data_IF_277882282732
#
_entry.id   IF_277882282732
#
_cell.length_a   1.000
_cell.length_b   1.000
_cell.length_c   1.000
_cell.angle_alpha   90.00
_cell.angle_beta   90.00
_cell.angle_gamma   90.00
#
_symmetry.space_group_name_H-M   'P 1'
#
loop_
_entity.id
_entity.type
_entity.pdbx_description
1 polymer ?
#
# COMPACT_ATOMS: atom_id res chain seq x y z
N UNK A 1 -10.47 -27.72 4.14
CA UNK A 1 -10.72 -25.83 3.58
C UNK A 1 -11.93 -25.26 3.48
N UNK A 2 -12.90 -26.24 3.18
CA UNK A 2 -14.54 -25.86 3.58
C UNK A 2 -15.11 -25.72 4.60
N UNK A 3 -14.50 -26.12 6.19
CA UNK A 3 -15.34 -25.55 7.27
C UNK A 3 -14.46 -24.18 7.66
N UNK A 4 -13.06 -23.80 7.24
CA UNK A 4 -12.26 -22.34 7.53
C UNK A 4 -12.90 -21.50 6.59
N UNK A 5 -13.34 -21.58 5.07
CA UNK A 5 -14.40 -20.53 4.53
C UNK A 5 -15.51 -20.55 5.13
N UNK A 6 -16.06 -21.35 5.93
CA UNK A 6 -17.74 -21.14 6.22
C UNK A 6 -17.34 -20.33 7.57
N UNK A 7 -16.52 -20.13 8.27
CA UNK A 7 -16.08 -19.09 9.75
C UNK A 7 -15.77 -17.94 9.41
N UNK A 8 -14.99 -17.58 8.06
CA UNK A 8 -14.52 -16.58 7.67
C UNK A 8 -15.84 -15.78 6.95
N UNK A 9 -16.48 -16.57 6.28
CA UNK A 9 -18.07 -15.97 5.44
C UNK A 9 -18.99 -15.72 6.55
N UNK A 10 -19.05 -16.74 8.13
CA UNK A 10 -20.08 -16.07 8.65
C UNK A 10 -19.83 -14.98 9.24
N UNK A 11 -18.74 -14.46 9.38
CA UNK A 11 -18.24 -13.15 10.30
C UNK A 11 -18.33 -11.98 9.06
N UNK A 12 -17.31 -12.31 8.26
CA UNK A 12 -17.94 -11.35 7.13
C UNK A 12 -19.68 -10.77 6.82
N UNK A 13 -20.27 -12.03 6.69
CA UNK A 13 -21.67 -11.96 6.43
C UNK A 13 -22.39 -11.16 8.01
N UNK A 14 -21.96 -11.41 9.35
CA UNK A 14 -22.10 -10.67 10.86
C UNK A 14 -21.90 -9.01 10.39
N UNK A 15 -21.06 -8.65 9.99
CA UNK A 15 -20.54 -7.17 9.89
C UNK A 15 -21.11 -6.85 8.73
N UNK A 16 -21.62 -7.46 7.70
CA UNK A 16 -21.99 -7.55 6.52
C UNK A 16 -23.80 -7.27 6.98
N UNK A 17 -24.31 -8.08 7.64
CA UNK A 17 -25.81 -8.06 7.80
C UNK A 17 -25.58 -6.63 8.91
N UNK A 18 -24.74 -6.37 10.04
CA UNK A 18 -24.56 -4.96 10.88
C UNK A 18 -24.97 -3.66 10.10
N UNK A 19 -23.96 -3.61 8.98
CA UNK A 19 -24.00 -2.41 8.25
C UNK A 19 -25.26 -2.43 7.42
N UNK A 20 -25.72 -3.37 6.63
CA UNK A 20 -27.41 -3.15 6.09
C UNK A 20 -27.89 -2.94 7.00
N UNK A 21 -28.39 -2.89 8.43
CA UNK A 21 -28.90 -2.93 9.51
C UNK A 21 -29.49 -1.74 9.67
N UNK A 22 -27.49 -0.59 9.58
CA UNK A 22 -27.68 0.45 10.18
C UNK A 22 -28.05 1.51 8.46
N UNK A 23 -27.73 1.14 7.53
CA UNK A 23 -27.89 1.52 6.00
C UNK A 23 -29.43 1.28 6.17
N UNK A 24 -30.58 0.28 6.73
CA UNK A 24 -31.85 0.37 6.59
C UNK A 24 -32.42 1.45 7.52
N UNK A 25 -32.01 1.17 8.51
CA UNK A 25 -32.65 2.50 9.37
C UNK A 25 -31.98 3.79 9.11
N UNK A 26 -30.53 3.83 8.51
CA UNK A 26 -30.44 5.22 8.64
C UNK A 26 -31.31 5.94 7.92
N UNK A 27 -31.75 6.45 6.96
CA UNK A 27 -33.19 7.04 6.13
C UNK A 27 -34.21 7.66 7.08
N UNK A 28 -34.50 6.13 8.04
CA UNK A 28 -35.93 6.77 8.44
C UNK A 28 -35.71 7.62 9.69
N UNK A 29 -34.56 7.11 10.19
CA UNK A 29 -33.79 7.61 11.44
C UNK A 29 -33.98 9.23 11.63
N UNK A 30 -32.65 9.47 9.81
CA UNK A 30 -32.34 10.94 9.58
C UNK A 30 -34.06 12.11 9.41
N UNK A 31 -34.78 11.07 8.58
CA UNK A 31 -35.89 11.86 8.52
C UNK A 31 -36.63 12.27 9.80
N UNK A 32 -36.67 10.93 10.83
CA UNK A 32 -37.56 11.55 11.88
C UNK A 32 -37.15 12.44 12.97
N UNK A 33 -35.72 12.04 12.96
CA UNK A 33 -35.03 13.14 13.65
C UNK A 33 -34.72 14.84 13.14
N UNK A 34 -34.92 15.32 12.05
CA UNK A 34 -34.81 16.31 11.61
C UNK A 34 -36.36 16.63 11.54
N UNK A 35 -37.56 15.96 11.48
CA UNK A 35 -38.82 16.21 11.63
C UNK A 35 -38.96 16.64 13.32
N UNK A 36 -37.74 16.13 14.13
CA UNK A 36 -38.26 16.20 15.50
C UNK A 36 -37.45 17.78 15.90
N UNK A 37 -36.05 17.86 15.47
CA UNK A 37 -35.50 18.87 15.23
C UNK A 37 -36.45 20.40 14.84
N UNK A 38 -36.99 20.43 13.80
CA UNK A 38 -37.93 20.96 13.10
C UNK A 38 -38.97 21.73 13.88
N UNK A 39 -39.68 20.82 14.40
CA UNK A 39 -41.47 20.77 14.96
C UNK A 39 -41.42 20.17 16.09
N UNK A 40 -40.23 20.01 16.72
CA UNK A 40 -40.64 19.33 17.90
C UNK A 40 -41.54 18.01 18.22
N UNK A 41 -41.37 17.59 19.60
CA UNK A 41 -42.15 16.58 19.94
C UNK A 41 -43.76 16.51 19.72
N UNK A 42 -44.32 17.23 19.08
CA UNK A 42 -45.81 17.11 19.07
C UNK A 42 -45.97 16.97 17.28
N UNK A 43 -44.91 16.68 16.35
CA UNK A 43 -45.39 16.13 14.88
C UNK A 43 -45.55 15.23 15.00
N UNK A 44 -46.28 14.37 13.99
CA UNK A 44 -46.62 13.14 13.64
C UNK A 44 -46.79 13.20 12.10
N UNK A 45 -45.50 11.89 11.99
CA UNK A 45 -45.24 11.50 10.85
C UNK A 45 -46.26 10.57 10.00
N UNK A 46 -47.13 11.57 9.13
CA UNK A 46 -48.70 11.22 8.50
C UNK A 46 -48.01 10.04 7.39
N UNK A 47 -47.33 10.06 6.53
CA UNK A 47 -46.73 9.45 5.56
C UNK A 47 -45.32 10.03 4.86
N UNK A 48 -44.59 8.71 4.59
CA UNK A 48 -43.40 9.64 3.75
C UNK A 48 -42.67 7.79 2.59
N UNK A 49 -42.25 8.41 1.37
CA UNK A 49 -41.82 7.16 0.30
C UNK A 49 -40.71 8.06 -0.08
N UNK A 50 -40.15 6.41 0.43
CA UNK A 50 -38.64 6.62 0.10
C UNK A 50 -38.88 5.87 -1.34
N UNK A 51 -38.28 6.04 -2.64
CA UNK A 51 -38.16 5.69 -4.04
C UNK A 51 -37.35 4.18 -3.46
N UNK A 52 -37.32 2.88 -3.83
CA UNK A 52 -37.00 2.01 -3.65
C UNK A 52 -35.22 1.47 -4.56
N UNK A 53 -35.57 2.78 -5.96
CA UNK A 53 -34.59 2.31 -6.53
C UNK A 53 -33.55 3.36 -5.66
N UNK A 54 -33.77 4.13 -5.67
CA UNK A 54 -32.81 5.32 -4.79
C UNK A 54 -32.21 4.67 -3.61
N UNK A 55 -32.86 3.77 -2.61
CA UNK A 55 -32.46 3.41 -1.42
C UNK A 55 -31.92 2.28 -1.52
N UNK A 56 -32.07 1.57 -2.76
CA UNK A 56 -31.05 -0.03 -3.02
C UNK A 56 -29.54 0.69 -4.01
N UNK A 57 -29.57 1.90 -4.71
CA UNK A 57 -28.56 2.73 -5.08
C UNK A 57 -27.64 2.79 -4.35
N UNK A 58 -28.28 3.43 -2.82
CA UNK A 58 -27.65 4.09 -1.56
C UNK A 58 -27.13 2.61 -0.54
N UNK A 59 -27.28 1.93 -0.39
CA UNK A 59 -26.78 1.11 0.31
C UNK A 59 -25.97 0.35 -0.16
N UNK A 60 -25.81 -0.08 -1.95
CA UNK A 60 -24.83 -0.77 -2.70
C UNK A 60 -23.80 -0.11 -2.71
N UNK A 61 -23.87 1.63 -2.80
CA UNK A 61 -23.09 2.88 -2.84
C UNK A 61 -21.91 2.47 -1.74
N UNK A 62 -22.71 2.90 -0.30
CA UNK A 62 -22.38 2.63 1.06
C UNK A 62 -21.64 0.96 1.00
N UNK A 63 -22.11 0.12 0.65
CA UNK A 63 -21.50 -0.98 0.68
C UNK A 63 -20.30 -1.49 0.06
N UNK A 64 -19.83 -0.68 -1.09
CA UNK A 64 -19.28 -1.28 -2.29
C UNK A 64 -17.84 0.04 -1.34
N UNK A 65 -18.47 1.05 -1.32
CA UNK A 65 -17.38 1.84 -0.81
C UNK A 65 -16.54 1.37 0.72
N UNK A 66 -17.65 0.62 1.76
CA UNK A 66 -16.99 0.03 2.68
C UNK A 66 -16.41 -1.03 2.48
N UNK A 67 -16.41 -1.84 1.46
CA UNK A 67 -15.41 -3.17 0.82
C UNK A 67 -14.34 -2.55 0.17
N UNK A 68 -14.53 -1.54 -0.60
CA UNK A 68 -12.87 -1.36 -1.03
C UNK A 68 -11.98 -0.52 -0.04
N UNK A 69 -12.24 0.11 1.09
CA UNK A 69 -11.97 0.78 1.97
C UNK A 69 -11.29 -0.83 3.51
N UNK A 70 -11.30 -2.17 3.12
CA UNK A 70 -11.24 -3.33 3.70
C UNK A 70 -11.61 -2.99 4.82
N UNK A 71 -12.99 -2.85 5.06
CA UNK A 71 -13.94 -2.92 6.67
C UNK A 71 -14.16 -3.99 6.83
N UNK A 72 -14.45 -4.85 6.10
CA UNK A 72 -14.54 -6.44 6.05
C UNK A 72 -13.73 -7.54 6.38
N UNK A 73 -12.67 -6.79 6.28
CA UNK A 73 -11.46 -7.65 7.08
C UNK A 73 -11.17 -7.62 8.36
N UNK A 74 -11.37 -9.37 8.48
CA UNK A 74 -11.31 -9.68 9.87
C UNK A 74 -10.69 -9.47 10.91
N UNK A 75 -9.23 -9.60 10.16
CA UNK A 75 -8.11 -9.45 10.55
C UNK A 75 -7.37 -8.21 11.63
N UNK A 76 -8.19 -7.03 10.94
CA UNK A 76 -8.03 -5.43 11.47
C UNK A 76 -8.61 -5.45 12.59
N UNK A 77 -7.81 -4.91 13.60
CA UNK A 77 -8.08 -4.15 14.85
C UNK A 77 -8.50 -2.97 15.07
N UNK A 78 -10.22 -2.84 14.72
CA UNK A 78 -10.83 -2.04 14.99
C UNK A 78 -10.72 -0.78 15.67
N UNK A 79 -10.06 -1.17 16.79
CA UNK A 79 -9.41 0.07 17.84
C UNK A 79 -8.36 0.99 17.55
N UNK A 80 -7.94 0.49 16.57
CA UNK A 80 -6.49 1.74 15.77
C UNK A 80 -7.06 2.61 15.32
N UNK A 81 -6.59 3.94 14.92
CA UNK A 81 -6.94 4.95 15.05
C UNK A 81 -6.95 5.62 13.43
N UNK A 82 -5.97 4.28 12.93
CA UNK A 82 -6.08 3.89 10.84
C UNK A 82 -7.32 3.30 10.50
N UNK A 83 -7.82 3.25 11.64
CA UNK A 83 -9.26 2.08 11.18
C UNK A 83 -10.35 3.53 11.15
N UNK A 84 -10.27 4.11 11.84
CA UNK A 84 -11.36 5.08 11.88
C UNK A 84 -11.38 5.98 10.81
N UNK A 85 -9.84 6.58 10.76
CA UNK A 85 -9.81 7.09 9.54
C UNK A 85 -10.23 6.60 8.30
N UNK A 86 -10.00 5.30 8.17
CA UNK A 86 -10.84 4.84 7.01
C UNK A 86 -11.86 4.76 6.95
N UNK A 87 -12.77 4.58 8.04
CA UNK A 87 -13.68 4.55 8.35
C UNK A 87 -14.73 5.45 7.47
N UNK A 88 -14.17 6.64 8.25
CA UNK A 88 -14.53 8.41 7.99
C UNK A 88 -14.06 8.71 6.30
N UNK A 89 -12.95 8.08 5.73
CA UNK A 89 -12.73 8.19 4.45
C UNK A 89 -13.98 7.23 3.22
N UNK A 90 -14.28 6.13 3.92
CA UNK A 90 -15.01 5.42 3.16
C UNK A 90 -16.28 6.04 3.17
N UNK A 91 -16.88 6.69 4.09
CA UNK A 91 -18.37 7.33 4.25
C UNK A 91 -18.02 8.42 3.42
N UNK A 92 -17.18 9.34 3.61
CA UNK A 92 -17.21 10.48 2.87
C UNK A 92 -17.16 10.26 1.43
N UNK A 93 -16.57 9.41 0.88
CA UNK A 93 -16.28 8.86 -0.70
C UNK A 93 -17.61 8.50 -1.23
N UNK A 94 -18.45 8.05 -0.11
CA UNK A 94 -20.01 7.55 0.10
C UNK A 94 -20.83 7.97 -0.13
N UNK A 95 -20.79 9.26 0.79
CA UNK A 95 -21.15 10.43 0.39
C UNK A 95 -21.60 10.96 -1.23
N UNK A 96 -20.19 11.52 -1.44
CA UNK A 96 -19.60 12.21 -2.67
C UNK A 96 -20.33 11.43 -3.77
N UNK A 97 -20.02 10.55 -3.71
CA UNK A 97 -20.61 9.38 -5.26
C UNK A 97 -22.06 9.32 -4.89
N UNK A 98 -22.86 9.39 -3.81
CA UNK A 98 -24.06 8.92 -3.78
C UNK A 98 -25.07 10.63 -3.85
N UNK A 99 -24.24 11.70 -3.79
CA UNK A 99 -24.61 12.99 -4.21
C UNK A 99 -24.75 13.33 -5.70
N UNK A 100 -23.23 12.72 -6.43
CA UNK A 100 -23.13 12.78 -7.34
C UNK A 100 -24.08 12.10 -8.22
N UNK A 101 -24.66 10.53 -8.10
CA UNK A 101 -25.26 10.12 -8.43
C UNK A 101 -27.07 10.05 -8.14
N UNK A 102 -26.85 11.01 -7.35
CA UNK A 102 -28.77 11.67 -7.10
C UNK A 102 -28.77 12.55 -8.11
N UNK A 103 -27.47 13.70 -8.56
CA UNK A 103 -27.99 14.84 -9.70
C UNK A 103 -27.59 14.33 -10.92
N UNK A 104 -27.14 13.41 -11.20
CA UNK A 104 -27.56 12.49 -12.71
C UNK A 104 -28.46 11.76 -13.18
N UNK A 105 -29.16 11.04 -12.04
CA UNK A 105 -30.83 10.60 -12.26
C UNK A 105 -31.56 11.67 -12.03
N UNK A 106 -31.16 13.08 -11.84
CA UNK A 106 -32.38 14.10 -11.79
C UNK A 106 -33.53 13.75 -11.01
N UNK A 107 -32.44 13.42 -9.94
CA UNK A 107 -33.65 12.76 -8.51
C UNK A 107 -33.59 14.12 -7.67
N UNK A 108 -34.56 14.71 -7.20
CA UNK A 108 -34.75 16.18 -6.23
C UNK A 108 -33.67 15.65 -4.96
N UNK A 109 -32.45 16.53 -4.99
CA UNK A 109 -32.08 16.78 -3.55
C UNK A 109 -32.96 16.39 -2.60
N UNK A 110 -32.48 15.25 -1.78
CA UNK A 110 -33.21 15.16 -0.30
C UNK A 110 -32.31 16.20 1.08
N UNK A 111 -33.44 17.11 1.10
CA UNK A 111 -32.96 18.05 2.31
C UNK A 111 -31.72 18.41 2.66
N UNK A 112 -30.54 19.24 2.43
CA UNK A 112 -29.36 19.22 3.10
C UNK A 112 -28.89 18.76 4.07
N UNK A 113 -29.40 18.88 5.20
CA UNK A 113 -29.47 19.00 6.87
C UNK A 113 -30.16 17.22 6.78
N UNK A 114 -30.85 16.58 6.13
CA UNK A 114 -31.77 15.03 6.05
C UNK A 114 -30.05 14.17 5.82
N UNK A 115 -29.57 14.43 4.97
CA UNK A 115 -28.39 14.26 4.24
C UNK A 115 -27.27 14.42 5.24
N UNK A 116 -26.78 15.31 6.00
CA UNK A 116 -25.84 15.16 7.04
C UNK A 116 -26.16 14.62 8.02
N UNK A 117 -27.42 14.85 8.99
CA UNK A 117 -27.82 13.71 9.80
C UNK A 117 -27.83 12.00 8.86
N UNK A 118 -28.37 11.79 8.01
CA UNK A 118 -27.69 10.44 7.73
C UNK A 118 -26.56 9.77 7.43
N UNK A 119 -25.53 10.92 6.95
CA UNK A 119 -23.83 10.73 6.80
C UNK A 119 -23.20 10.49 8.68
N UNK A 120 -23.84 11.68 9.32
CA UNK A 120 -22.86 11.31 10.83
C UNK A 120 -24.05 9.91 11.17
N UNK A 121 -25.60 9.27 11.08
CA UNK A 121 -25.76 8.14 11.95
C UNK A 121 -24.85 6.84 10.97
N UNK A 122 -24.97 6.92 9.89
CA UNK A 122 -24.17 6.17 8.98
C UNK A 122 -22.73 5.39 9.63
N UNK A 123 -22.13 6.83 10.08
CA UNK A 123 -20.38 7.11 10.70
C UNK A 123 -20.61 6.68 12.17
N UNK A 124 -21.00 6.92 12.93
CA UNK A 124 -21.79 6.62 13.87
C UNK A 124 -22.23 5.21 14.17
N UNK A 125 -22.80 4.55 13.65
CA UNK A 125 -23.42 3.53 13.54
C UNK A 125 -22.48 2.40 12.89
N UNK A 126 -21.60 2.69 11.55
CA UNK A 126 -20.77 2.10 11.83
C UNK A 126 -19.34 1.85 12.24
N UNK A 127 -18.93 3.10 13.16
CA UNK A 127 -18.04 2.67 14.14
C UNK A 127 -18.25 2.40 15.36
N UNK A 128 -20.17 2.10 16.02
CA UNK A 128 -20.14 1.35 17.25
C UNK A 128 -20.30 0.12 16.81
N UNK A 129 -21.03 -0.41 15.44
CA UNK A 129 -21.06 -2.01 15.31
C UNK A 129 -19.32 -2.46 15.17
N UNK A 130 -18.35 -1.61 14.96
CA UNK A 130 -17.15 -1.97 14.88
C UNK A 130 -16.27 -2.10 16.32
N UNK A 131 -16.84 -1.08 16.98
CA UNK A 131 -16.33 -0.94 18.63
C UNK A 131 -17.00 -2.12 18.98
N UNK A 132 -18.32 -2.72 18.95
CA UNK A 132 -18.63 -3.79 19.35
C UNK A 132 -18.76 -5.06 18.99
N UNK A 133 -17.95 -5.35 18.07
CA UNK A 133 -17.34 -6.11 17.45
C UNK A 133 -16.18 -6.50 17.94
N UNK A 134 -15.30 -5.36 17.89
CA UNK A 134 -14.12 -5.37 18.20
C UNK A 134 -14.18 -5.48 19.82
N UNK A 135 -15.51 -5.22 20.89
CA UNK A 135 -15.42 -5.41 22.28
C UNK A 135 -15.91 -7.10 22.32
N UNK A 136 -16.39 -7.99 21.38
CA UNK A 136 -16.68 -9.64 21.65
C UNK A 136 -15.65 -9.89 20.94
N UNK A 137 -14.72 -9.27 19.87
CA UNK A 137 -14.02 -10.02 19.10
C UNK A 137 -12.46 -10.00 19.94
N UNK A 138 -11.82 -9.04 20.67
CA UNK A 138 -11.13 -8.47 21.54
C UNK A 138 -10.84 -9.91 22.61
N UNK A 139 -12.31 -10.50 23.37
CA UNK A 139 -11.99 -12.14 24.34
C UNK A 139 -11.31 -12.83 23.34
N UNK A 140 -9.87 -12.13 23.37
CA UNK A 140 -8.45 -13.88 22.89
C UNK A 140 -9.00 -15.14 21.99
N UNK A 141 -10.28 -15.15 21.06
CA UNK A 141 -10.79 -16.26 20.83
C UNK A 141 -10.35 -16.59 20.00
N UNK A 142 -9.46 -16.25 19.11
CA UNK A 142 -8.97 -16.90 17.75
C UNK A 142 -7.53 -16.44 17.62
N UNK A 143 -6.81 -17.01 17.81
CA UNK A 143 -4.85 -17.15 18.30
C UNK A 143 -4.89 -18.49 17.76
N UNK A 144 -4.38 -18.02 16.24
CA UNK A 144 -4.29 -19.65 15.43
C UNK A 144 -3.22 -20.27 16.00
N UNK A 145 -3.24 -21.39 16.43
CA UNK A 145 -1.97 -22.53 17.06
C UNK A 145 -1.30 -22.61 16.27
N UNK A 146 -0.04 -22.06 16.52
CA UNK A 146 1.61 -21.91 15.56
C UNK A 146 2.55 -22.40 15.80
N UNK A 147 2.84 -23.02 15.16
CA UNK A 147 4.15 -23.75 15.50
C UNK A 147 5.12 -23.49 14.40
N UNK A 148 6.08 -23.09 14.96
CA UNK A 148 7.60 -22.50 14.25
C UNK A 148 8.36 -23.72 13.68
N UNK A 149 8.89 -23.90 12.80
CA UNK A 149 9.87 -24.93 12.51
C UNK A 149 11.27 -24.35 11.99
N UNK A 150 11.88 -24.37 12.86
CA UNK A 150 13.83 -24.00 13.13
C UNK A 150 13.73 -23.02 13.81
N UNK A 151 14.79 -23.16 15.36
CA UNK A 151 14.99 -22.53 16.46
C UNK A 151 16.12 -21.48 15.83
N UNK A 152 16.17 -20.78 14.51
CA UNK A 152 17.38 -19.69 14.37
C UNK A 152 16.84 -18.80 14.22
N UNK A 153 17.84 -17.63 13.82
CA UNK A 153 17.24 -16.29 13.73
C UNK A 153 16.08 -15.98 13.18
N UNK A 154 15.63 -16.45 12.35
CA UNK A 154 14.27 -15.73 11.87
C UNK A 154 13.79 -16.10 12.54
N UNK A 155 13.19 -17.48 13.13
CA UNK A 155 12.09 -17.63 14.25
C UNK A 155 12.01 -16.96 15.68
N UNK A 156 13.45 -16.82 15.99
CA UNK A 156 13.30 -15.82 17.33
C UNK A 156 12.31 -14.47 17.10
N UNK A 157 12.80 -13.76 15.77
CA UNK A 157 12.09 -12.68 15.86
C UNK A 157 10.84 -12.84 15.42
N UNK A 158 10.15 -13.99 14.78
CA UNK A 158 9.10 -13.97 14.55
C UNK A 158 8.10 -14.00 15.89
N UNK A 159 8.59 -14.91 16.93
CA UNK A 159 8.48 -15.05 18.23
C UNK A 159 8.46 -14.07 19.24
N UNK A 160 9.45 -12.94 18.89
CA UNK A 160 9.96 -11.58 19.63
C UNK A 160 8.84 -10.50 19.17
N UNK A 161 8.67 -10.89 17.92
CA UNK A 161 7.31 -9.60 17.31
C UNK A 161 5.84 -9.98 17.52
N UNK A 162 5.55 -11.70 17.82
CA UNK A 162 4.06 -12.13 18.42
C UNK A 162 4.15 -12.02 20.12
N UNK A 163 5.16 -11.79 20.41
CA UNK A 163 5.43 -11.69 22.02
C UNK A 163 5.11 -10.02 22.75
N UNK A 164 6.36 -9.20 21.75
CA UNK A 164 5.72 -7.43 21.77
C UNK A 164 4.32 -7.25 21.32
N UNK A 165 3.57 -8.04 20.46
CA UNK A 165 2.08 -7.56 20.18
C UNK A 165 0.65 -9.06 20.34
N UNK A 166 0.28 -8.82 22.00
CA UNK A 166 -0.43 -9.62 21.83
C UNK A 166 -1.65 -9.84 21.67
N UNK A 167 -1.75 -8.79 20.24
CA UNK A 167 -3.14 -8.86 19.18
C UNK A 167 -2.91 -8.85 18.10
N UNK A 168 -1.33 -10.18 18.03
CA UNK A 168 -0.78 -10.59 16.37
C UNK A 168 -1.75 -11.55 15.83
N UNK A 169 -2.69 -12.29 16.80
CA UNK A 169 -3.96 -13.35 16.44
C UNK A 169 -3.28 -14.36 15.93
N UNK A 170 -1.42 -15.19 16.72
CA UNK A 170 -1.03 -15.92 16.41
C UNK A 170 -0.58 -16.63 18.27
N UNK A 171 -0.95 -18.00 18.60
CA UNK A 171 -0.48 -18.42 20.01
C UNK A 171 0.64 -19.12 19.65
N UNK A 172 1.85 -19.04 19.54
CA UNK A 172 2.95 -19.63 19.36
C UNK A 172 3.28 -20.69 20.64
N UNK A 173 2.89 -22.33 19.96
CA UNK A 173 2.88 -23.22 21.09
C UNK A 173 3.96 -23.47 21.46
N UNK A 174 5.32 -23.59 20.20
CA UNK A 174 6.66 -23.69 20.35
C UNK A 174 7.47 -24.02 18.97
N UNK A 175 8.78 -24.38 19.65
CA UNK A 175 9.66 -24.48 18.29
C UNK A 175 10.20 -25.82 17.78
N UNK A 176 9.84 -26.52 16.57
CA UNK A 176 10.10 -27.42 15.38
C UNK A 176 11.68 -27.67 15.29
N UNK A 177 12.68 -28.71 16.11
CA UNK A 177 14.10 -28.21 15.73
C UNK A 177 14.69 -29.92 15.45
N UNK A 178 15.65 -29.98 14.73
CA UNK A 178 16.37 -31.21 14.14
C UNK A 178 17.07 -31.55 14.88
N UNK A 179 17.87 -30.63 15.92
CA UNK A 179 18.45 -30.76 16.64
C UNK A 179 18.12 -31.27 18.06
N UNK A 180 18.57 -32.45 18.39
CA UNK A 180 18.63 -33.16 19.64
C UNK A 180 18.77 -33.03 21.17
N UNK A 181 19.74 -32.01 20.98
CA UNK A 181 20.39 -31.11 22.18
C UNK A 181 19.63 -30.01 22.38
N UNK A 182 18.73 -29.84 21.62
CA UNK A 182 17.67 -28.27 22.20
C UNK A 182 16.60 -28.81 22.15
N UNK A 183 16.20 -30.08 22.15
CA UNK A 183 14.87 -30.31 23.18
C UNK A 183 14.88 -29.93 24.20
N UNK A 184 13.44 -29.47 24.78
CA UNK A 184 13.55 -29.03 25.67
C UNK A 184 13.92 -27.96 25.93
N UNK A 185 14.39 -26.74 25.54
CA UNK A 185 15.19 -26.06 25.63
C UNK A 185 14.21 -24.65 25.57
N UNK A 186 14.12 -23.95 26.08
CA UNK A 186 12.93 -22.77 25.92
C UNK A 186 13.63 -21.77 24.96
N UNK A 187 12.82 -21.19 23.89
CA UNK A 187 13.55 -20.51 23.06
C UNK A 187 12.52 -18.92 22.89
N UNK A 188 12.86 -17.70 23.52
CA UNK A 188 12.00 -16.29 23.81
C UNK A 188 10.56 -16.90 24.73
N UNK A 189 10.68 -17.69 25.29
CA UNK A 189 9.48 -18.26 26.44
C UNK A 189 8.72 -19.54 25.47
N UNK A 190 9.21 -19.86 24.32
CA UNK A 190 8.37 -21.38 24.32
C UNK A 190 8.98 -22.67 23.95
N UNK A 191 9.10 -23.78 24.29
CA UNK A 191 9.44 -24.73 24.28
C UNK A 191 9.65 -25.61 22.57
N UNK A 192 11.04 -26.04 22.39
CA UNK A 192 11.47 -26.64 21.32
C UNK A 192 11.64 -28.38 21.91
N UNK A 193 10.62 -28.61 20.27
CA UNK A 193 10.53 -29.96 19.98
C UNK A 193 11.06 -30.25 19.28
N UNK A 194 11.57 -31.51 19.44
CA UNK A 194 12.31 -32.22 18.62
C UNK A 194 11.76 -32.76 17.73
N UNK A 195 11.90 -33.07 16.44
CA UNK A 195 11.71 -33.45 15.26
C UNK A 195 12.49 -34.50 14.76
N UNK A 196 11.88 -36.23 15.24
CA UNK A 196 12.50 -37.30 15.02
C UNK A 196 12.58 -37.79 13.77
N UNK A 197 10.95 -38.00 13.49
CA UNK A 197 10.68 -38.61 12.36
C UNK A 197 10.27 -37.72 10.81
N UNK A 198 9.53 -36.87 11.18
CA UNK A 198 9.11 -36.17 10.00
C UNK A 198 7.89 -34.77 10.81
N UNK A 199 7.34 -34.12 9.75
CA UNK A 199 6.20 -33.41 10.05
C UNK A 199 4.94 -33.50 10.82
N UNK A 200 5.17 -34.96 10.44
CA UNK A 200 3.90 -35.65 10.49
C UNK A 200 3.45 -36.13 11.84
N UNK A 201 4.46 -36.18 12.73
CA UNK A 201 4.31 -36.31 13.98
C UNK A 201 3.91 -35.24 14.61
N UNK A 202 4.95 -34.02 14.64
CA UNK A 202 4.76 -32.93 15.56
C UNK A 202 2.97 -32.25 15.12
N UNK A 203 2.57 -32.46 14.15
CA UNK A 203 1.07 -31.91 13.44
C UNK A 203 0.84 -33.00 14.12
N UNK A 204 0.40 -34.19 14.58
CA UNK A 204 -0.40 -35.37 15.10
C UNK A 204 -0.43 -34.95 16.82
N UNK A 205 0.13 -34.90 17.12
CA UNK A 205 1.02 -34.16 18.82
C UNK A 205 0.06 -32.69 18.89
N UNK A 206 0.43 -31.82 18.84
CA UNK A 206 0.13 -30.81 18.96
C UNK A 206 -0.90 -29.91 18.29
N UNK A 207 -1.74 -30.71 16.90
CA UNK A 207 -2.60 -29.72 16.33
C UNK A 207 -2.33 -28.94 15.38
N UNK A 208 -1.07 -28.05 15.33
CA UNK A 208 -1.37 -26.54 14.88
C UNK A 208 -2.22 -26.43 13.64
N UNK A 209 -2.50 -25.26 13.73
CA UNK A 209 -3.39 -24.50 12.86
C UNK A 209 -2.93 -24.08 11.40
N UNK A 210 -1.23 -22.94 11.87
CA UNK A 210 -0.83 -22.89 11.01
C UNK A 210 0.67 -23.09 11.35
N UNK A 211 1.53 -23.34 10.22
CA UNK A 211 3.06 -23.57 10.87
C UNK A 211 3.98 -22.37 9.73
N UNK A 212 4.91 -21.58 10.52
CA UNK A 212 5.96 -21.09 9.73
C UNK A 212 7.18 -21.62 9.79
N UNK A 213 7.75 -21.38 8.12
CA UNK A 213 9.00 -22.27 8.24
C UNK A 213 10.05 -20.64 8.36
N UNK A 214 11.01 -21.19 9.18
CA UNK A 214 11.38 -20.33 9.53
C UNK A 214 12.91 -21.00 9.83
N UNK A 215 13.21 -22.22 8.47
CA UNK A 215 14.51 -22.62 8.27
C UNK A 215 14.93 -22.29 6.92
N UNK A 216 16.30 -22.62 6.23
CA UNK A 216 17.01 -22.08 5.41
C UNK A 216 16.60 -23.05 3.83
N UNK A 217 15.91 -22.21 2.95
CA UNK A 217 15.15 -22.81 1.55
C UNK A 217 15.79 -24.00 1.08
N UNK A 218 16.96 -24.52 1.37
CA UNK A 218 17.39 -25.73 1.12
C UNK A 218 17.27 -26.99 1.47
N UNK A 219 16.28 -26.67 2.81
CA UNK A 219 15.89 -28.15 3.62
C UNK A 219 14.25 -27.87 3.17
N UNK A 220 13.72 -26.98 2.52
CA UNK A 220 11.90 -27.07 2.22
C UNK A 220 12.18 -28.15 0.87
N UNK A 221 12.79 -28.28 0.16
CA UNK A 221 12.93 -29.30 -1.23
C UNK A 221 12.98 -30.45 -0.44
N UNK A 222 13.39 -31.26 0.61
CA UNK A 222 13.10 -32.50 1.06
C UNK A 222 11.98 -32.45 2.14
N UNK A 223 11.09 -31.25 2.29
CA UNK A 223 9.98 -30.88 3.27
C UNK A 223 8.55 -31.24 2.12
N UNK A 224 8.65 -30.76 0.97
CA UNK A 224 8.04 -30.56 -0.21
C UNK A 224 6.49 -31.64 0.30
N UNK A 225 7.05 -33.02 0.39
CA UNK A 225 5.48 -33.96 0.10
C UNK A 225 4.76 -34.12 1.78
N UNK A 226 5.70 -33.36 3.07
CA UNK A 226 5.44 -33.64 4.01
C UNK A 226 4.77 -31.95 4.13
N UNK A 227 5.22 -30.83 3.95
CA UNK A 227 4.37 -29.96 3.79
C UNK A 227 3.06 -30.01 2.51
N UNK A 228 2.91 -30.40 1.74
CA UNK A 228 1.56 -30.71 0.62
C UNK A 228 0.76 -31.84 1.64
N UNK A 229 0.80 -32.84 2.22
CA UNK A 229 0.17 -33.20 3.16
C UNK A 229 -0.28 -32.45 4.47
N UNK A 230 0.61 -32.27 4.98
CA UNK A 230 -0.26 -30.36 5.90
C UNK A 230 -1.07 -29.98 5.50
N UNK A 231 -1.03 -28.89 3.96
CA UNK A 231 -1.67 -28.44 3.51
C UNK A 231 -3.08 -28.67 3.05
N UNK A 232 -2.80 -30.08 3.01
CA UNK A 232 -4.26 -30.91 2.57
C UNK A 232 -5.31 -31.06 4.05
N UNK A 233 -4.49 -31.31 5.00
CA UNK A 233 -5.22 -31.46 6.26
C UNK A 233 -5.62 -30.35 6.84
N UNK A 234 -5.22 -29.01 5.72
CA UNK A 234 -5.96 -28.03 6.56
C UNK A 234 -4.99 -26.62 7.04
N UNK A 235 -4.03 -27.23 7.85
CA UNK A 235 -2.96 -26.43 8.25
C UNK A 235 -2.54 -25.65 6.79
N UNK A 236 -2.29 -23.81 7.72
CA UNK A 236 -1.73 -22.90 6.70
C UNK A 236 -0.54 -23.17 7.23
N UNK A 237 0.78 -22.82 5.56
CA UNK A 237 1.81 -22.96 5.89
C UNK A 237 2.19 -21.49 5.13
N UNK A 238 3.15 -20.71 6.45
CA UNK A 238 3.97 -19.48 5.63
C UNK A 238 5.32 -19.75 6.16
N UNK A 239 5.78 -19.24 5.08
CA UNK A 239 7.35 -18.52 5.01
C UNK A 239 7.84 -17.50 5.50
N UNK A 240 8.61 -17.00 6.14
CA UNK A 240 9.26 -15.81 7.26
C UNK A 240 8.66 -14.65 6.44
N UNK A 241 8.84 -14.47 5.07
CA UNK A 241 8.26 -13.65 4.47
C UNK A 241 6.98 -13.17 4.20
N UNK A 242 6.22 -13.90 4.66
CA UNK A 242 4.83 -13.96 4.62
C UNK A 242 4.72 -14.11 6.02
N UNK A 243 5.08 -14.31 6.55
CA UNK A 243 5.01 -14.14 8.36
C UNK A 243 5.15 -12.61 8.68
N UNK A 244 6.19 -12.18 7.91
CA UNK A 244 6.43 -10.85 8.32
C UNK A 244 5.68 -9.50 7.50
N UNK A 245 5.20 -9.70 6.08
CA UNK A 245 3.58 -9.35 5.73
C UNK A 245 2.32 -9.27 6.24
N UNK A 246 2.33 -10.89 6.59
CA UNK A 246 0.96 -10.74 7.60
C UNK A 246 0.77 -9.76 9.28
N UNK A 247 1.87 -9.96 9.76
CA UNK A 247 2.00 -9.71 11.19
C UNK A 247 2.52 -7.86 11.54
N UNK A 248 3.09 -7.96 10.12
CA UNK A 248 3.87 -6.42 10.36
C UNK A 248 3.19 -5.01 9.20
N UNK A 249 3.05 -5.75 8.31
CA UNK A 249 2.62 -5.29 7.15
C UNK A 249 3.71 -4.88 6.15
N UNK A 250 4.69 -5.36 6.18
CA UNK A 250 5.94 -5.24 5.93
C UNK A 250 7.20 -5.68 5.90
N UNK A 251 8.24 -6.25 4.46
CA UNK A 251 8.87 -7.59 5.11
C UNK A 251 10.45 -7.05 4.56
N UNK A 252 11.01 -7.64 5.92
CA UNK A 252 12.68 -7.14 5.83
C UNK A 252 13.04 -7.32 4.69
N UNK A 253 13.88 -6.85 3.85
CA UNK A 253 14.77 -7.01 2.64
C UNK A 253 15.83 -7.97 2.72
N UNK A 254 16.11 -8.83 4.16
CA UNK A 254 16.96 -9.74 4.51
C UNK A 254 16.49 -10.73 3.96
N UNK A 255 14.96 -11.22 3.92
CA UNK A 255 14.12 -12.58 3.80
C UNK A 255 13.71 -12.32 2.49
N UNK A 256 14.00 -11.52 1.76
CA UNK A 256 13.65 -11.28 -0.14
C UNK A 256 14.48 -11.58 -0.40
N UNK A 257 14.22 -12.76 -1.56
CA UNK A 257 15.09 -13.30 -2.08
C UNK A 257 14.70 -13.15 -3.86
N UNK A 258 15.46 -13.63 -4.37
CA UNK A 258 14.94 -13.78 -6.08
C UNK A 258 14.29 -14.29 -6.36
N UNK A 259 14.23 -16.03 -5.77
CA UNK A 259 12.62 -16.48 -6.19
C UNK A 259 11.75 -15.87 -5.85
N UNK A 260 11.60 -15.11 -4.31
CA UNK A 260 10.32 -14.23 -4.03
C UNK A 260 9.76 -13.41 -4.57
N UNK A 261 11.14 -12.65 -5.97
CA UNK A 261 10.78 -11.47 -6.74
C UNK A 261 9.87 -12.22 -7.74
N UNK A 262 10.36 -13.20 -8.17
CA UNK A 262 9.74 -13.95 -9.23
C UNK A 262 8.81 -14.51 -9.01
N UNK A 263 7.95 -14.76 -7.94
CA UNK A 263 6.95 -15.09 -7.35
C UNK A 263 6.02 -14.62 -7.14
N UNK A 264 6.69 -13.24 -6.29
CA UNK A 264 5.73 -12.19 -6.96
C UNK A 264 5.34 -11.12 -7.67
N UNK A 265 6.11 -10.87 -8.52
CA UNK A 265 5.80 -10.41 -10.13
C UNK A 265 5.36 -11.37 -10.78
N UNK A 266 5.23 -13.10 -10.81
CA UNK A 266 4.52 -13.78 -11.69
C UNK A 266 3.16 -13.61 -10.86
N UNK A 267 2.51 -14.06 -9.59
CA UNK A 267 1.42 -13.89 -8.73
C UNK A 267 0.47 -12.48 -9.03
N UNK A 268 1.71 -10.91 -9.60
CA UNK A 268 1.20 -9.92 -9.59
C UNK A 268 0.07 -10.05 -10.95
N UNK A 269 -0.92 -8.73 -10.95
CA UNK A 269 -2.19 -9.32 -11.34
C UNK A 269 -3.00 -9.70 -12.67
N UNK A 270 -3.70 -10.43 -11.98
CA UNK A 270 -4.66 -10.94 -13.67
C UNK A 270 -5.03 -9.95 -14.46
N UNK A 271 -4.67 -9.81 -15.70
CA UNK A 271 -4.90 -8.67 -16.83
C UNK A 271 -5.84 -7.87 -16.24
N UNK A 272 -6.97 -8.24 -15.71
CA UNK A 272 -8.21 -7.48 -15.15
C UNK A 272 -7.70 -6.43 -14.12
N UNK A 273 -6.71 -7.01 -13.54
CA UNK A 273 -6.57 -5.88 -12.28
C UNK A 273 -5.24 -4.58 -13.02
N UNK A 274 -4.86 -5.06 -14.01
CA UNK A 274 -4.05 -4.16 -14.48
C UNK A 274 -4.82 -2.91 -15.47
N UNK A 275 -5.70 -4.19 -16.44
CA UNK A 275 -7.03 -3.03 -16.93
C UNK A 275 -8.22 -2.14 -15.85
N UNK A 276 -8.49 -2.54 -14.67
CA UNK A 276 -9.30 -1.43 -13.30
C UNK A 276 -7.98 -0.58 -13.62
N UNK A 277 -6.62 -0.93 -12.90
CA UNK A 277 -6.21 0.48 -12.47
C UNK A 277 -5.99 1.10 -13.77
N UNK A 278 -6.04 0.83 -14.92
CA UNK A 278 -6.08 1.70 -15.72
C UNK A 278 -7.07 2.83 -16.18
N UNK A 279 -8.26 2.32 -16.38
CA UNK A 279 -9.52 2.62 -15.70
C UNK A 279 -9.58 3.59 -14.95
N UNK A 280 -8.91 3.66 -13.88
CA UNK A 280 -9.06 4.06 -12.43
C UNK A 280 -8.23 5.15 -12.79
N UNK A 281 -6.85 5.12 -13.32
CA UNK A 281 -6.15 6.08 -13.48
C UNK A 281 -6.42 7.26 -14.36
N UNK A 282 -7.60 6.57 -15.82
CA UNK A 282 -7.96 7.71 -16.73
C UNK A 282 -8.91 8.23 -16.14
N UNK A 283 -9.70 7.74 -15.58
CA UNK A 283 -10.97 8.78 -14.62
C UNK A 283 -10.79 9.55 -13.49
N UNK A 284 -9.16 9.11 -13.07
CA UNK A 284 -8.91 10.09 -11.56
C UNK A 284 -7.80 11.44 -12.80
N UNK A 285 -7.51 11.23 -13.65
CA UNK A 285 -6.68 12.26 -14.27
C UNK A 285 -7.62 12.70 -15.12
N UNK A 286 -8.54 11.77 -15.69
CA UNK A 286 -10.08 13.12 -16.14
C UNK A 286 -10.80 13.89 -15.37
N UNK A 287 -10.96 13.52 -14.39
CA UNK A 287 -11.12 14.45 -12.93
C UNK A 287 -10.19 15.58 -12.72
N UNK A 288 -9.25 14.99 -12.62
CA UNK A 288 -8.19 16.13 -12.09
C UNK A 288 -7.87 17.06 -13.33
N UNK A 289 -7.80 16.79 -14.76
CA UNK A 289 -7.97 17.91 -15.96
C UNK A 289 -8.65 18.35 -15.62
N UNK A 290 -10.14 18.45 -15.00
CA UNK A 290 -11.54 18.84 -15.44
C UNK A 290 -11.17 19.94 -14.48
N UNK A 291 -11.35 19.50 -12.89
CA UNK A 291 -11.05 20.14 -11.87
C UNK A 291 -10.35 21.39 -12.02
N UNK A 292 -8.70 21.11 -12.87
CA UNK A 292 -7.57 21.82 -12.50
C UNK A 292 -7.53 22.70 -13.48
N UNK A 293 -8.49 22.41 -14.46
CA UNK A 293 -8.20 23.58 -15.66
C UNK A 293 -8.74 25.06 -15.86
N UNK A 294 -9.44 25.82 -14.67
CA UNK A 294 -9.74 27.02 -14.77
C UNK A 294 -7.99 27.53 -14.26
N UNK A 295 -7.54 26.55 -13.06
CA UNK A 295 -6.20 27.21 -12.50
C UNK A 295 -5.15 26.94 -13.13
N UNK A 296 -5.10 25.73 -14.67
CA UNK A 296 -4.22 25.65 -15.35
C UNK A 296 -4.63 26.63 -16.52
N UNK A 297 -5.32 27.38 -16.44
CA UNK A 297 -6.19 28.51 -17.62
C UNK A 297 -5.18 29.57 -17.34
N UNK A 298 -5.67 29.76 -16.22
CA UNK A 298 -5.05 31.63 -15.30
C UNK A 298 -3.88 31.20 -15.04
N UNK A 299 -2.99 29.78 -14.85
CA UNK A 299 -1.11 30.06 -15.29
C UNK A 299 -0.71 29.97 -16.40
N UNK A 300 -1.68 29.64 -17.53
CA UNK A 300 -0.98 29.48 -18.54
C UNK A 300 -1.22 31.16 -19.04
N UNK A 301 -1.82 31.76 -18.96
CA UNK A 301 -1.94 33.25 -18.70
C UNK A 301 -0.72 34.24 -18.06
N UNK A 302 -0.84 33.93 -16.60
CA UNK A 302 0.68 34.66 -16.16
C UNK A 302 1.98 34.02 -16.49
N UNK A 303 2.17 32.66 -16.63
CA UNK A 303 3.73 32.79 -17.07
C UNK A 303 3.98 33.35 -18.71
N UNK A 304 2.82 33.38 -19.48
CA UNK A 304 2.64 34.33 -20.95
C UNK A 304 2.89 35.85 -20.91
N UNK A 305 2.41 36.33 -19.66
CA UNK A 305 2.71 37.55 -19.31
C UNK A 305 4.18 37.80 -18.43
N UNK A 306 4.64 37.15 -17.85
CA UNK A 306 5.95 37.07 -17.29
C UNK A 306 7.61 36.75 -18.05
N UNK A 307 7.48 35.97 -19.28
CA UNK A 307 8.51 35.53 -19.71
C UNK A 307 7.89 35.35 -21.28
N UNK A 308 8.42 35.68 -22.24
CA UNK A 308 7.92 35.29 -23.85
C UNK A 308 8.57 33.73 -23.82
N UNK A 309 7.46 32.92 -24.26
CA UNK A 309 7.73 32.18 -24.81
C UNK A 309 6.79 30.41 -24.86
N UNK A 310 6.91 29.65 -24.87
CA UNK A 310 5.84 28.72 -24.61
C UNK A 310 5.17 28.12 -23.60
N UNK A 311 4.15 28.03 -23.20
CA UNK A 311 3.99 27.94 -21.51
C UNK A 311 3.80 26.83 -21.00
N UNK A 312 3.90 25.58 -22.03
CA UNK A 312 4.51 23.90 -21.50
C UNK A 312 6.12 23.98 -21.99
N UNK A 313 7.03 23.22 -20.64
CA UNK A 313 7.65 22.64 -20.96
C UNK A 313 7.35 21.09 -21.22
N UNK A 314 8.51 20.65 -22.05
CA UNK A 314 8.44 18.71 -22.37
C UNK A 314 9.97 18.96 -22.16
N UNK A 315 10.19 17.17 -21.30
CA UNK A 315 11.03 16.46 -21.17
C UNK A 315 11.02 15.30 -21.02
N UNK A 316 11.96 14.66 -21.68
CA UNK A 316 12.04 13.27 -22.21
C UNK A 316 12.72 12.63 -20.92
N UNK A 317 11.77 11.63 -20.79
CA UNK A 317 11.79 10.62 -19.61
C UNK A 317 11.75 9.61 -19.97
N UNK A 318 12.07 7.90 -18.62
CA UNK A 318 12.09 6.95 -19.27
C UNK A 318 10.87 6.65 -18.96
N UNK A 319 10.26 5.89 -19.44
CA UNK A 319 8.58 5.15 -18.92
C UNK A 319 8.65 3.54 -18.80
N UNK A 320 7.35 2.96 -18.94
CA UNK A 320 7.16 1.33 -19.01
C UNK A 320 8.05 1.08 -19.92
N UNK A 321 8.56 -0.67 -19.68
CA UNK A 321 9.62 -1.31 -20.56
C UNK A 321 10.77 -0.38 -20.97
N UNK A 322 11.16 0.46 -20.39
CA UNK A 322 12.13 1.18 -20.91
C UNK A 322 12.21 2.24 -21.88
N UNK A 323 10.76 2.39 -22.32
CA UNK A 323 10.24 3.63 -23.65
C UNK A 323 10.35 5.30 -23.29
N UNK A 324 10.64 5.88 -24.04
CA UNK A 324 10.76 7.19 -23.66
C UNK A 324 9.36 7.67 -23.92
N UNK A 325 9.18 8.80 -23.34
CA UNK A 325 7.88 9.73 -23.19
C UNK A 325 8.68 11.19 -23.06
N UNK A 326 7.44 11.98 -23.54
CA UNK A 326 7.72 13.26 -23.47
C UNK A 326 6.72 13.97 -21.89
N UNK A 327 7.33 14.11 -20.68
CA UNK A 327 6.68 14.43 -19.59
C UNK A 327 6.43 15.88 -19.76
N UNK A 328 5.43 16.28 -19.41
CA UNK A 328 4.79 17.85 -19.77
C UNK A 328 4.40 18.47 -18.04
N UNK A 329 5.13 19.63 -17.88
CA UNK A 329 4.93 20.32 -17.23
C UNK A 329 4.66 22.20 -17.46
N UNK A 330 4.54 22.95 -16.48
CA UNK A 330 4.41 24.38 -16.90
C UNK A 330 5.84 25.03 -16.84
N UNK A 331 6.04 26.01 -17.65
CA UNK A 331 7.57 26.54 -17.58
C UNK A 331 7.49 26.96 -16.69
N UNK A 332 8.34 26.71 -15.58
CA UNK A 332 8.73 27.72 -14.74
C UNK A 332 10.45 28.31 -14.50
N UNK A 333 10.91 28.10 -15.79
CA UNK A 333 12.22 28.61 -15.91
C UNK A 333 12.21 29.70 -17.00
N UNK A 334 13.49 30.64 -17.47
CA UNK A 334 13.84 31.26 -17.99
C UNK A 334 14.03 30.51 -19.67
N UNK A 335 13.46 31.23 -20.54
CA UNK A 335 13.66 30.22 -22.04
C UNK A 335 15.32 29.87 -21.80
N UNK A 336 15.75 28.75 -22.71
CA UNK A 336 17.49 28.22 -22.82
C UNK A 336 18.44 27.77 -21.26
N UNK A 337 17.58 27.40 -20.31
CA UNK A 337 18.03 27.98 -18.52
C UNK A 337 19.10 26.48 -18.62
N UNK A 338 18.93 25.37 -19.33
CA UNK A 338 19.31 24.38 -19.82
C UNK A 338 20.08 24.15 -20.96
N UNK A 339 20.63 25.24 -22.11
CA UNK A 339 21.52 25.05 -23.04
C UNK A 339 22.82 25.25 -22.46
N UNK A 340 23.60 25.79 -21.61
CA UNK A 340 24.61 25.97 -21.12
C UNK A 340 25.33 24.89 -20.13
N UNK A 341 24.47 23.98 -18.91
CA UNK A 341 25.08 23.57 -18.20
C UNK A 341 24.57 22.13 -18.02
N UNK A 342 23.55 21.62 -18.75
CA UNK A 342 22.89 20.57 -18.84
C UNK A 342 22.24 20.48 -17.52
N UNK A 343 22.07 19.02 -17.22
CA UNK A 343 20.64 18.16 -15.85
C UNK A 343 21.20 18.36 -14.97
N UNK A 344 21.71 19.92 -13.92
CA UNK A 344 22.03 20.13 -13.15
C UNK A 344 21.08 20.15 -11.57
N UNK A 345 21.39 19.41 -10.92
CA UNK A 345 20.03 19.64 -9.52
C UNK A 345 19.81 21.50 -9.24
N UNK A 346 18.51 21.30 -8.93
CA UNK A 346 18.41 22.84 -8.88
C UNK A 346 18.80 23.49 -7.08
N UNK A 347 19.38 24.33 -7.38
CA UNK A 347 19.75 24.78 -5.32
C UNK A 347 18.21 25.80 -5.37
N UNK A 348 18.25 26.68 -3.86
CA UNK A 348 17.08 27.15 -3.36
C UNK A 348 17.23 28.68 -3.98
N UNK A 349 18.46 29.42 -4.89
CA UNK A 349 18.33 30.64 -5.55
C UNK A 349 18.89 30.35 -6.63
N UNK A 350 18.04 29.62 -7.24
CA UNK A 350 18.29 29.48 -8.81
C UNK A 350 17.84 30.81 -9.66
N UNK A 351 19.04 31.84 -10.56
CA UNK A 351 18.80 32.48 -11.22
C UNK A 351 17.66 32.43 -12.37
N UNK A 352 17.86 30.94 -12.88
CA UNK A 352 16.65 30.43 -13.83
C UNK A 352 15.52 30.59 -13.86
N UNK A 353 14.85 30.63 -12.13
CA UNK A 353 13.25 30.62 -12.24
C UNK A 353 13.09 31.90 -12.38
N UNK A 354 11.74 31.26 -13.31
CA UNK A 354 10.77 33.17 -13.44
C UNK A 354 10.01 33.58 -12.22
N UNK A 355 9.41 34.68 -11.81
CA UNK A 355 9.44 35.00 -10.95
C UNK A 355 7.27 34.41 -10.12
N UNK A 356 7.14 33.87 -11.28
CA UNK A 356 5.48 33.22 -11.78
C UNK A 356 6.01 31.70 -11.60
N UNK A 357 7.27 31.75 -12.17
CA UNK A 357 7.66 29.91 -11.69
C UNK A 357 8.06 30.02 -10.17
N UNK A 358 8.07 30.65 -9.41
CA UNK A 358 8.55 30.47 -7.79
C UNK A 358 7.58 30.01 -7.11
N UNK A 359 6.28 30.35 -7.68
CA UNK A 359 4.87 30.49 -7.12
C UNK A 359 4.57 28.97 -7.61
N UNK A 360 4.84 29.11 -8.83
CA UNK A 360 4.19 27.17 -9.78
C UNK A 360 5.18 26.48 -8.25
N UNK A 361 5.85 26.49 -8.59
CA UNK A 361 7.09 25.08 -7.48
C UNK A 361 6.75 25.38 -6.39
N UNK A 362 6.79 26.31 -6.10
CA UNK A 362 6.25 26.09 -4.43
C UNK A 362 4.80 25.95 -4.23
N UNK A 363 3.77 25.91 -4.79
CA UNK A 363 2.23 25.35 -5.15
C UNK A 363 2.59 23.96 -5.58
N UNK A 364 3.44 23.71 -6.54
CA UNK A 364 3.44 22.33 -7.38
C UNK A 364 2.31 22.27 -8.41
N UNK A 365 1.74 23.51 -8.98
CA UNK A 365 1.14 23.96 -9.85
C UNK A 365 1.56 23.75 -11.19
N UNK A 366 3.14 23.54 -11.05
CA UNK A 366 3.85 22.83 -12.03
C UNK A 366 3.54 21.63 -12.77
N UNK A 367 3.05 21.03 -11.61
CA UNK A 367 2.64 19.51 -12.08
C UNK A 367 1.36 19.44 -13.17
N UNK A 368 0.77 19.73 -12.81
CA UNK A 368 -0.47 19.72 -13.51
C UNK A 368 -0.67 19.29 -14.78
N UNK A 369 0.14 19.69 -15.83
CA UNK A 369 0.01 19.15 -16.72
C UNK A 369 0.12 17.94 -16.97
N UNK A 370 0.88 17.10 -16.42
CA UNK A 370 1.30 15.34 -16.01
C UNK A 370 0.00 14.80 -16.06
N UNK A 371 -1.12 15.03 -15.65
CA UNK A 371 -2.32 14.74 -15.72
C UNK A 371 -2.64 14.31 -17.38
N UNK A 372 -1.93 15.10 -18.63
CA UNK A 372 -2.17 14.44 -20.08
C UNK A 372 -1.83 13.11 -20.20
N UNK A 373 -0.08 13.35 -19.49
CA UNK A 373 0.57 12.15 -19.83
C UNK A 373 0.14 10.87 -19.03
N UNK A 374 -1.00 10.81 -17.84
CA UNK A 374 -1.91 9.98 -17.22
C UNK A 374 -2.70 9.74 -18.14
N UNK A 375 -3.35 10.59 -18.41
CA UNK A 375 -4.67 10.12 -19.43
C UNK A 375 -3.99 9.53 -21.22
N UNK A 376 -3.23 9.53 -21.28
CA UNK A 376 -2.22 9.14 -22.63
C UNK A 376 -1.88 7.91 -22.10
N UNK A 377 -1.89 7.45 -20.89
CA UNK A 377 -1.66 6.23 -20.72
C UNK A 377 0.80 6.58 -20.51
N UNK A 378 0.85 7.38 -20.89
CA UNK A 378 2.63 7.07 -20.92
C UNK A 378 3.15 7.11 -19.27
N UNK A 379 2.38 7.40 -18.44
CA UNK A 379 2.40 7.94 -16.95
C UNK A 379 1.39 7.22 -16.16
N UNK A 380 1.00 6.69 -14.78
CA UNK A 380 0.38 6.42 -14.11
C UNK A 380 0.39 6.98 -12.57
N UNK A 381 -0.75 7.52 -11.79
CA UNK A 381 -0.85 8.25 -10.93
C UNK A 381 -0.04 8.18 -9.87
N UNK A 382 -0.10 6.34 -9.91
CA UNK A 382 0.34 5.97 -8.54
C UNK A 382 1.76 5.17 -9.14
N UNK A 383 2.84 5.59 -9.41
CA UNK A 383 3.98 4.57 -9.65
C UNK A 383 5.38 5.07 -9.52
N UNK A 384 6.99 4.39 -9.56
CA UNK A 384 7.79 5.43 -9.88
C UNK A 384 7.99 6.76 -10.57
N UNK A 385 8.82 7.90 -10.13
CA UNK A 385 8.79 8.44 -10.93
C UNK A 385 10.05 8.25 -11.77
N UNK A 386 9.42 8.71 -13.10
CA UNK A 386 9.92 8.45 -14.60
C UNK A 386 11.52 9.41 -14.14
N UNK A 387 12.71 8.85 -15.09
CA UNK A 387 13.91 8.98 -14.81
C UNK A 387 14.34 9.89 -15.83
N UNK A 388 15.37 10.57 -16.27
CA UNK A 388 15.89 11.34 -17.23
C UNK A 388 16.86 9.86 -17.66
N UNK A 389 16.96 9.93 -19.11
CA UNK A 389 17.44 9.19 -19.94
C UNK A 389 18.98 8.34 -19.36
N UNK A 390 19.98 9.40 -19.44
CA UNK A 390 21.12 10.05 -18.76
C UNK A 390 21.13 9.28 -17.61
N UNK A 391 20.65 9.49 -16.22
CA UNK A 391 20.44 8.65 -15.35
C UNK A 391 20.79 7.21 -15.07
N UNK A 392 19.34 6.56 -15.96
CA UNK A 392 19.10 5.48 -16.31
C UNK A 392 20.48 5.19 -16.95
N UNK A 393 21.05 5.59 -17.77
CA UNK A 393 22.45 4.93 -18.54
C UNK A 393 23.38 4.86 -17.73
N UNK A 394 23.60 5.88 -16.59
CA UNK A 394 24.58 5.96 -15.34
C UNK A 394 24.59 4.65 -14.82
N UNK A 395 23.08 4.65 -14.75
CA UNK A 395 22.72 3.66 -12.93
C UNK A 395 23.13 2.24 -14.26
N UNK A 396 22.74 1.71 -15.18
CA UNK A 396 23.32 0.98 -16.04
C UNK A 396 24.58 0.39 -15.82
N UNK A 397 25.27 1.53 -16.41
CA UNK A 397 26.95 0.81 -16.58
C UNK A 397 27.66 0.78 -15.20
N UNK A 398 26.87 1.69 -14.19
CA UNK A 398 27.86 1.03 -12.71
C UNK A 398 27.30 -0.32 -12.57
N UNK A 399 26.00 -0.87 -12.95
CA UNK A 399 25.94 -2.19 -12.71
C UNK A 399 26.77 -3.00 -13.67
N UNK A 400 26.85 -2.86 -14.48
CA UNK A 400 27.89 -3.51 -15.56
C UNK A 400 29.27 -4.47 -15.05
N UNK A 401 29.89 -2.60 -14.65
CA UNK A 401 30.68 -2.48 -14.02
C UNK A 401 31.47 -3.31 -12.97
N UNK A 402 30.16 -3.28 -11.68
CA UNK A 402 30.67 -4.33 -10.67
C UNK A 402 30.05 -5.87 -10.91
N UNK A 403 29.48 -6.31 -12.06
CA UNK A 403 29.41 -8.03 -12.47
C UNK A 403 30.58 -8.30 -13.44
N UNK A 404 31.04 -7.80 -13.73
CA UNK A 404 32.46 -7.84 -14.42
C UNK A 404 33.69 -8.26 -14.14
N UNK A 405 33.58 -7.98 -12.68
CA UNK A 405 34.93 -7.97 -11.62
C UNK A 405 34.72 -9.33 -10.50
N UNK A 406 35.16 -10.53 -10.98
CA UNK A 406 34.60 -11.78 -10.41
C UNK A 406 35.30 -11.98 -8.75
N UNK A 407 36.43 -10.76 -8.38
CA UNK A 407 36.97 -10.86 -7.29
C UNK A 407 36.54 -9.97 -5.81
N UNK A 408 35.12 -9.45 -6.68
CA UNK A 408 34.40 -8.80 -5.18
C UNK A 408 33.22 -9.27 -4.73
N UNK A 409 33.34 -10.43 -5.33
CA UNK A 409 31.46 -11.35 -4.67
C UNK A 409 31.52 -12.09 -3.71
N UNK A 410 32.83 -11.65 -3.02
CA UNK A 410 32.95 -11.96 -1.49
C UNK A 410 33.05 -10.89 -0.84
N UNK A 411 31.95 -10.35 -0.17
CA UNK A 411 31.76 -9.36 0.89
C UNK A 411 32.82 -9.83 2.28
N UNK A 412 33.24 -8.40 2.87
CA UNK A 412 32.34 -7.34 3.46
C UNK A 412 33.07 -6.02 3.45
N UNK A 413 32.60 -4.64 3.98
CA UNK A 413 33.20 -2.97 4.01
C UNK A 413 33.09 -1.91 3.24
N UNK A 414 32.58 -1.09 3.61
CA UNK A 414 32.31 0.02 3.61
C UNK A 414 34.04 0.34 3.69
N UNK A 415 35.10 0.65 2.97
CA UNK A 415 36.33 1.02 3.21
C UNK A 415 36.24 2.95 2.83
N UNK A 416 35.75 3.41 3.67
CA UNK A 416 35.98 5.16 3.56
C UNK A 416 37.31 5.04 2.87
N UNK A 417 37.24 5.74 2.13
CA UNK A 417 38.94 6.23 1.23
C UNK A 417 39.46 7.41 2.02
N UNK A 418 40.52 7.82 2.69
CA UNK A 418 40.92 9.31 3.80
C UNK A 418 41.54 9.56 2.35
N UNK A 419 41.17 10.99 2.42
CA UNK A 419 41.41 12.12 2.42
C UNK A 419 42.40 13.04 3.31
N UNK A 420 43.88 12.85 3.54
CA UNK A 420 44.26 13.63 4.69
C UNK A 420 43.88 15.33 4.47
N UNK A 421 43.83 15.82 6.24
CA UNK A 421 44.80 16.95 7.20
C UNK A 421 43.96 16.88 8.10
N UNK A 422 44.61 16.68 9.32
CA UNK A 422 45.78 17.87 10.06
C UNK A 422 45.24 17.81 11.10
N UNK A 423 46.54 17.17 12.32
CA UNK A 423 46.17 17.65 13.33
C UNK A 423 45.58 18.28 14.29
N UNK A 424 44.82 18.20 15.91
CA UNK A 424 44.95 18.67 17.32
C UNK A 424 43.22 18.46 18.04
N UNK A 425 44.00 17.58 18.75
CA UNK A 425 42.87 17.58 20.00
C UNK A 425 41.24 18.10 20.26
N UNK A 426 40.52 17.51 21.10
CA UNK A 426 39.86 17.69 22.50
C UNK A 426 38.55 18.28 22.16
N UNK A 427 37.36 17.45 22.53
CA UNK A 427 36.06 17.04 23.60
C UNK A 427 35.12 18.52 23.14
N UNK A 428 34.14 17.74 23.17
CA UNK A 428 32.79 17.59 23.39
C UNK A 428 31.52 19.07 22.58
N UNK A 429 30.58 17.97 22.18
CA UNK A 429 29.21 18.92 22.70
C UNK A 429 28.72 20.29 22.16
N UNK A 430 28.00 20.41 20.70
CA UNK A 430 27.80 21.68 20.15
C UNK A 430 26.93 21.68 19.11
N UNK A 431 25.64 21.51 19.40
CA UNK A 431 24.17 22.06 18.49
C UNK A 431 24.21 21.83 17.24
N UNK A 432 24.02 21.43 16.27
CA UNK A 432 23.14 21.64 14.87
C UNK A 432 23.83 21.55 13.93
N UNK A 433 22.91 21.16 12.49
CA UNK A 433 23.08 21.51 11.18
C UNK A 433 23.98 20.71 10.22
N UNK A 434 23.57 19.64 9.80
CA UNK A 434 23.99 18.48 8.52
C UNK A 434 23.07 17.72 8.14
N UNK A 435 22.00 18.05 7.10
CA UNK A 435 21.32 16.75 6.76
C UNK A 435 22.10 16.05 6.16
N UNK A 436 21.10 14.52 6.97
CA UNK A 436 21.67 13.43 5.62
C UNK A 436 21.16 13.12 4.56
N UNK A 437 22.15 12.93 3.62
CA UNK A 437 21.97 12.80 1.84
C UNK A 437 21.16 11.23 1.87
N UNK A 438 19.90 11.46 1.32
CA UNK A 438 18.62 10.44 1.02
C UNK A 438 19.23 9.69 -0.19
N UNK A 439 20.47 8.57 -0.03
CA UNK A 439 20.73 7.65 -0.86
C UNK A 439 19.50 6.76 -1.02
N UNK A 440 18.51 6.77 -1.41
CA UNK A 440 16.90 5.96 -1.44
C UNK A 440 17.40 4.90 -2.22
N UNK A 441 18.01 3.92 -2.17
CA UNK A 441 18.31 2.65 -2.95
C UNK A 441 16.53 2.00 -3.07
N UNK A 442 16.12 2.30 -4.24
CA UNK A 442 14.89 2.01 -4.51
C UNK A 442 14.87 0.44 -5.27
N UNK A 443 13.99 -0.45 -5.03
CA UNK A 443 13.92 -1.80 -6.18
C UNK A 443 13.62 -1.25 -7.33
N UNK A 444 13.79 -1.55 -8.18
CA UNK A 444 13.73 -1.67 -9.59
C UNK A 444 12.98 -2.39 -10.08
N UNK A 445 12.16 -2.57 -10.66
CA UNK A 445 11.15 -3.44 -11.14
C UNK A 445 10.99 -3.05 -12.41
N UNK A 446 10.90 -4.41 -13.11
CA UNK A 446 11.23 -4.33 -14.77
C UNK A 446 12.56 -4.45 -15.22
N UNK A 447 13.44 -5.25 -15.25
CA UNK A 447 14.17 -5.62 -16.57
C UNK A 447 14.40 -6.98 -17.15
N UNK A 448 13.26 -7.13 -18.20
CA UNK A 448 13.53 -8.02 -18.83
C UNK A 448 14.66 -8.36 -19.41
N UNK A 449 15.88 -9.02 -19.81
CA UNK A 449 16.59 -9.28 -20.35
C UNK A 449 16.45 -9.42 -21.88
N UNK A 450 16.88 -8.03 -22.55
CA UNK A 450 16.87 -7.50 -23.83
C UNK A 450 18.19 -8.49 -24.41
N UNK A 451 17.84 -9.80 -25.05
CA UNK A 451 18.40 -10.41 -26.05
C UNK A 451 18.42 -9.55 -27.14
N UNK A 452 19.52 -9.32 -27.82
CA UNK A 452 19.72 -8.86 -29.35
C UNK A 452 18.78 -9.72 -30.15
N UNK A 453 18.06 -9.41 -30.82
CA UNK A 453 17.30 -10.52 -31.85
C UNK A 453 17.38 -10.90 -33.23
N UNK A 454 19.01 -10.87 -33.25
CA UNK A 454 20.26 -11.15 -34.81
C UNK A 454 21.79 -11.45 -34.14
N UNK A 455 21.52 -12.45 -33.94
CA UNK A 455 23.18 -12.58 -34.21
C UNK A 455 23.53 -12.50 -35.35
N UNK A 456 25.13 -11.53 -36.16
CA UNK A 456 25.47 -11.95 -37.18
C UNK A 456 25.81 -13.37 -37.59
N UNK A 457 25.71 -13.29 -38.96
CA UNK A 457 26.12 -14.22 -39.58
C UNK A 457 27.57 -14.54 -39.46
N UNK A 458 28.11 -15.77 -39.47
CA UNK A 458 30.12 -15.24 -39.29
C UNK A 458 30.17 -15.65 -40.09
N UNK A 459 31.29 -14.90 -40.93
CA UNK A 459 32.48 -15.30 -42.03
C UNK A 459 32.55 -16.59 -42.28
#
# INVERSE_FOLDING_TARGET
>A
MLKKRGVIARRQLALLFGDSVILFLAPIVSIYLYFLAKFGFGFRLVRFRIDPVFFLIHVATFLVTLHFFDQYNFQQDFRKSQTIIKIFLAVAVGAIITVFLSYIAGLPPQGRWIFVIYCTFVLSGVVLVRFLYSLVGSVGMYRKKTLIVGCGESGKEIANYVNSHPNSGLNIIGFLDKDKEKQGEHVEGYPVFFQEKGLKDAVAEHNPQLMIMAMRRIRYRQLVKELVWCAQQGIEIWDVPTAFESLAGRIPLRYVDEMWLLFSTINWPRLHIRRLKRLMDIVVAGLGLLISFPVMAITAVAIKLDTPGLVFYRQVRVGKDGNEFELIKFRSMVKDAEKEIGAVWVGEHDPRITRVGKLLRFLRLDELPQFFNVFSGEMSIVGPRPERPEFVADFLKNRQSKSSNPLLQGAPHCKTGNHRLGSGHVSLCGILRGKPEKIRIRPLLHQEHVFPSRLPDPP
#
